data_IF_210432234221
#
_entry.id   IF_210432234221
#
_cell.length_a   1.000
_cell.length_b   1.000
_cell.length_c   1.000
_cell.angle_alpha   90.00
_cell.angle_beta   90.00
_cell.angle_gamma   90.00
#
_symmetry.space_group_name_H-M   'P 1'
#
loop_
_entity.id
_entity.type
_entity.pdbx_description
1 polymer ?
#
# COMPACT_ATOMS: atom_id res chain seq x y z
N UNK A 1 10.88 -1.73 -7.31
CA UNK A 1 9.32 -2.55 -7.18
C UNK A 1 8.71 -2.28 -5.93
N UNK A 2 9.00 -2.13 -4.82
CA UNK A 2 8.20 -1.12 -3.62
C UNK A 2 7.89 0.21 -3.94
N UNK A 3 8.68 1.44 -4.54
CA UNK A 3 8.92 2.38 -4.64
C UNK A 3 7.48 2.78 -5.78
N UNK A 4 7.82 1.64 -6.83
CA UNK A 4 6.55 1.94 -7.78
C UNK A 4 5.13 1.37 -7.30
N UNK A 5 5.39 0.52 -7.01
CA UNK A 5 3.88 0.30 -6.05
C UNK A 5 3.41 1.34 -5.44
N UNK A 6 4.50 2.12 -4.44
CA UNK A 6 3.99 3.44 -3.67
C UNK A 6 3.26 4.45 -4.69
N UNK A 7 4.50 4.60 -5.59
CA UNK A 7 3.94 5.85 -7.02
C UNK A 7 2.64 5.63 -7.64
N UNK A 8 2.14 4.37 -7.72
CA UNK A 8 0.94 4.15 -8.39
C UNK A 8 -0.36 4.00 -7.27
N UNK A 9 -0.33 3.86 -5.78
CA UNK A 9 -0.96 4.24 -5.14
C UNK A 9 -1.34 5.44 -4.56
N UNK A 10 0.13 5.98 -4.45
CA UNK A 10 -0.29 7.79 -4.64
C UNK A 10 -0.97 8.31 -6.02
N UNK A 11 -0.54 8.09 -7.47
CA UNK A 11 -1.12 8.15 -8.52
C UNK A 11 -2.30 8.35 -8.03
N UNK A 12 -2.94 7.15 -7.82
CA UNK A 12 -4.90 6.29 -8.07
C UNK A 12 -5.19 7.16 -6.89
N UNK A 13 -4.98 7.77 -5.64
CA UNK A 13 -5.75 8.21 -4.59
C UNK A 13 -6.96 8.74 -4.84
N UNK A 14 -6.98 9.98 -6.02
CA UNK A 14 -8.40 10.66 -6.74
C UNK A 14 -8.85 10.32 -7.39
N UNK A 15 -8.42 9.66 -8.43
CA UNK A 15 -9.07 9.31 -9.50
C UNK A 15 -9.47 8.02 -9.52
N UNK A 16 -8.96 6.77 -8.93
CA UNK A 16 -9.76 5.52 -8.21
C UNK A 16 -8.99 5.20 -7.17
N UNK A 17 -10.12 5.55 -6.13
CA UNK A 17 -9.83 4.87 -4.73
C UNK A 17 -9.37 3.06 -4.44
N UNK A 18 -9.93 2.92 -5.25
CA UNK A 18 -9.76 1.07 -5.64
C UNK A 18 -8.34 0.81 -6.00
N UNK A 19 -8.15 1.39 -6.72
CA UNK A 19 -6.93 0.74 -7.65
C UNK A 19 -5.87 1.92 -6.40
N UNK A 20 -5.99 2.71 -5.37
CA UNK A 20 -5.09 3.44 -4.80
C UNK A 20 -4.18 2.08 -3.44
N UNK A 21 -6.17 1.70 -2.67
CA UNK A 21 -6.21 0.54 -2.03
C UNK A 21 -5.23 -0.62 -2.65
N UNK A 22 -5.57 -1.09 -3.73
CA UNK A 22 -4.89 -2.28 -3.73
C UNK A 22 -3.25 -2.13 -4.54
N UNK A 23 -2.77 -0.73 -4.77
CA UNK A 23 -1.88 -1.17 -4.91
C UNK A 23 -0.47 -0.44 -3.45
N UNK A 24 -1.66 0.01 -2.55
CA UNK A 24 -1.03 0.13 -1.22
C UNK A 24 -0.92 -1.09 -0.47
N UNK A 25 -1.56 -1.84 -0.86
CA UNK A 25 -1.44 -3.74 -0.48
C UNK A 25 -0.16 -4.40 -1.28
N UNK A 26 -0.43 -4.08 -2.24
CA UNK A 26 0.88 -4.54 -2.94
C UNK A 26 1.79 -3.67 -2.60
N UNK A 27 2.40 -3.08 -2.17
CA UNK A 27 3.64 -2.09 -1.92
C UNK A 27 3.82 -2.48 -0.59
N UNK A 28 2.41 -3.23 0.51
CA UNK A 28 3.40 -3.56 1.63
C UNK A 28 3.79 -5.00 1.06
N UNK A 29 3.10 -5.64 0.63
CA UNK A 29 3.55 -6.81 0.21
C UNK A 29 5.23 -7.05 -0.01
N UNK A 30 5.04 -6.34 -1.30
CA UNK A 30 7.20 -6.50 -1.38
C UNK A 30 7.58 -6.08 -0.27
N UNK A 31 7.44 -4.80 0.44
CA UNK A 31 8.14 -4.31 1.54
C UNK A 31 8.29 -5.49 2.62
N UNK A 32 7.28 -5.67 3.22
CA UNK A 32 7.09 -7.44 4.12
C UNK A 32 8.24 -7.98 3.68
N UNK A 33 8.22 -8.38 2.15
CA UNK A 33 8.70 -10.06 1.63
C UNK A 33 10.10 -9.68 1.90
N UNK A 34 10.38 -8.20 1.27
CA UNK A 34 11.60 -7.60 1.14
C UNK A 34 12.55 -7.90 2.58
N UNK A 35 11.37 -7.31 3.58
CA UNK A 35 12.37 -7.31 5.27
C UNK A 35 12.46 -8.46 5.51
N UNK A 36 11.57 -9.67 5.35
CA UNK A 36 11.95 -10.75 5.44
C UNK A 36 12.68 -11.84 5.35
N UNK A 37 13.18 -11.08 3.67
CA UNK A 37 14.52 -11.45 2.97
C UNK A 37 15.89 -11.09 3.96
N UNK A 38 16.08 -9.98 4.24
CA UNK A 38 17.52 -9.30 4.56
C UNK A 38 17.34 -9.04 6.26
N UNK A 39 16.59 -9.09 6.78
CA UNK A 39 16.34 -9.12 8.49
C UNK A 39 16.75 -10.39 8.74
N UNK A 40 17.72 -10.88 9.46
CA UNK A 40 17.79 -12.33 10.26
C UNK A 40 16.82 -12.00 11.34
N UNK A 41 16.36 -10.83 12.18
CA UNK A 41 15.32 -10.97 13.26
C UNK A 41 14.11 -11.27 12.83
N UNK A 42 13.48 -11.27 11.47
CA UNK A 42 12.38 -11.92 10.84
C UNK A 42 12.53 -13.46 10.72
N UNK A 43 11.76 -13.93 11.52
CA UNK A 43 11.19 -15.32 11.74
C UNK A 43 9.89 -15.87 10.60
N UNK A 44 10.28 -16.29 9.29
CA UNK A 44 9.58 -16.82 8.55
C UNK A 44 8.02 -17.66 9.28
N UNK A 45 7.11 -17.51 8.69
CA UNK A 45 6.09 -18.49 9.42
C UNK A 45 5.70 -19.44 8.43
N UNK A 46 5.13 -20.56 8.26
CA UNK A 46 4.63 -21.84 7.74
C UNK A 46 4.35 -21.24 6.37
N UNK A 47 3.16 -20.34 6.39
CA UNK A 47 2.48 -19.62 4.89
C UNK A 47 3.14 -18.49 4.83
N UNK A 48 3.52 -18.15 3.76
CA UNK A 48 4.57 -17.29 2.96
C UNK A 48 3.91 -16.00 2.39
N UNK A 49 1.86 -15.92 3.01
CA UNK A 49 1.15 -14.79 2.37
C UNK A 49 1.09 -13.65 3.69
N UNK A 50 0.96 -12.53 2.92
CA UNK A 50 0.69 -11.35 3.66
C UNK A 50 0.37 -11.22 5.03
N UNK A 51 -0.74 -11.75 5.23
CA UNK A 51 -1.52 -11.88 6.65
C UNK A 51 -0.78 -12.38 7.37
N UNK A 52 -0.40 -13.90 7.30
CA UNK A 52 0.70 -14.71 8.07
C UNK A 52 2.17 -13.62 8.08
N UNK A 53 2.41 -13.35 7.26
CA UNK A 53 3.95 -12.24 7.50
C UNK A 53 3.51 -11.09 8.68
N UNK A 54 2.90 -10.63 8.69
CA UNK A 54 2.06 -9.36 9.25
C UNK A 54 1.80 -9.73 10.72
N UNK A 55 1.33 -10.80 10.78
CA UNK A 55 0.81 -11.34 12.21
C UNK A 55 2.11 -12.35 13.06
N UNK A 56 3.10 -12.74 12.46
CA UNK A 56 3.89 -13.42 13.05
C UNK A 56 5.10 -12.49 14.27
N UNK A 57 5.07 -12.82 14.95
CA UNK A 57 5.59 -12.03 16.62
C UNK A 57 6.85 -11.52 16.24
N UNK A 58 7.94 -12.00 15.53
CA UNK A 58 8.95 -11.36 15.45
C UNK A 58 8.58 -10.21 14.38
N UNK A 59 7.81 -10.30 13.42
CA UNK A 59 7.52 -8.92 12.96
C UNK A 59 7.01 -7.66 13.71
N UNK A 60 6.10 -8.07 14.74
CA UNK A 60 5.64 -7.19 15.47
C UNK A 60 6.47 -6.64 16.35
N UNK A 61 7.65 -7.60 16.97
CA UNK A 61 8.64 -6.84 17.86
C UNK A 61 9.83 -6.13 16.92
N UNK A 62 10.30 -6.16 15.56
CA UNK A 62 11.17 -5.73 14.85
C UNK A 62 10.44 -4.62 14.46
N UNK A 63 8.94 -4.66 13.99
CA UNK A 63 8.30 -3.05 13.37
C UNK A 63 7.59 -2.95 14.32
N UNK A 64 7.34 -2.94 15.25
CA UNK A 64 7.11 -2.30 16.50
C UNK A 64 5.16 -2.32 16.34
N UNK A 65 4.92 -1.85 17.24
CA UNK A 65 3.35 -2.00 17.42
C UNK A 65 2.81 -1.23 16.41
N UNK A 66 3.09 0.20 16.22
CA UNK A 66 2.58 1.21 15.59
C UNK A 66 2.58 0.84 14.24
N UNK A 67 3.85 0.11 13.47
CA UNK A 67 4.15 -0.36 11.99
C UNK A 67 3.01 -1.45 12.00
N UNK A 68 2.92 -2.38 12.80
CA UNK A 68 1.80 -3.13 12.70
C UNK A 68 0.51 -2.98 12.62
N UNK A 69 0.05 -1.79 13.13
CA UNK A 69 -1.41 -1.29 13.05
C UNK A 69 -1.40 -0.98 11.84
N UNK A 70 -0.34 -0.15 11.03
CA UNK A 70 -0.75 0.48 9.76
C UNK A 70 -0.62 -0.33 8.77
N UNK A 71 0.31 -1.67 8.85
CA UNK A 71 0.17 -2.74 7.96
C UNK A 71 -1.70 -3.47 8.06
N UNK A 72 -1.93 -3.69 8.53
CA UNK A 72 -3.36 -4.20 9.27
C UNK A 72 -4.13 -3.74 8.35
N UNK A 73 -3.93 -1.90 8.66
CA UNK A 73 -5.18 -0.96 7.90
C UNK A 73 -5.14 -1.53 6.59
N UNK A 74 -3.72 -1.19 6.14
CA UNK A 74 -3.51 -1.57 4.47
C UNK A 74 -4.01 -2.49 4.11
N UNK A 75 -3.72 -4.29 4.87
CA UNK A 75 -4.24 -5.47 4.48
C UNK A 75 -5.64 -5.49 4.39
N UNK A 76 -6.64 -4.98 5.08
CA UNK A 76 -7.88 -4.71 5.55
C UNK A 76 -8.84 -3.84 4.35
N UNK A 77 -7.99 -2.75 3.87
CA UNK A 77 -8.37 -1.89 3.08
C UNK A 77 -8.41 -2.27 1.83
N UNK A 78 -6.70 -3.04 1.14
CA UNK A 78 -6.57 -3.41 0.12
C UNK A 78 -7.46 -5.11 -0.04
N UNK A 79 -7.40 -5.70 0.82
CA UNK A 79 -8.77 -7.25 0.75
C UNK A 79 -9.85 -7.03 0.16
N UNK A 80 -10.22 -5.30 0.94
CA UNK A 80 -11.79 -4.95 0.42
C UNK A 80 -11.78 -4.65 -1.18
N UNK A 81 -10.40 -4.08 -1.44
CA UNK A 81 -10.17 -3.50 -2.64
C UNK A 81 -10.38 -4.41 -3.75
N UNK A 82 -10.06 -5.60 -3.46
CA UNK A 82 -9.58 -6.95 -4.44
C UNK A 82 -11.34 -7.48 -4.13
N UNK A 83 -11.44 -7.91 -3.34
CA UNK A 83 -12.51 -9.17 -3.31
C UNK A 83 -14.16 -7.81 -3.49
N UNK A 84 -14.30 -7.15 -2.84
CA UNK A 84 -15.54 -6.76 -3.21
C UNK A 84 -16.36 -5.83 -4.07
N UNK A 85 -17.20 -5.79 -4.34
CA UNK A 85 -17.90 -5.34 -5.42
C UNK A 85 -17.90 -3.93 -4.76
N UNK A 86 -18.14 -3.31 -3.45
CA UNK A 86 -18.74 -2.37 -3.14
C UNK A 86 -17.51 -1.06 -3.65
N UNK A 87 -17.97 -0.19 -3.91
CA UNK A 87 -17.58 1.33 -4.33
C UNK A 87 -16.45 1.48 -3.10
N UNK A 88 -15.06 2.08 -2.80
CA UNK A 88 -14.50 2.19 -2.01
C UNK A 88 -14.72 3.37 -1.94
N UNK A 89 -14.84 4.10 -0.74
CA UNK A 89 -15.07 5.58 -0.34
C UNK A 89 -13.60 6.39 -0.51
N UNK A 90 -13.51 7.48 -1.09
CA UNK A 90 -12.40 8.07 -1.12
C UNK A 90 -11.63 8.47 0.16
N UNK A 91 -11.69 8.61 1.16
CA UNK A 91 -11.19 8.50 2.52
C UNK A 91 -10.62 7.11 2.98
N UNK A 92 -10.90 6.48 2.54
CA UNK A 92 -10.47 4.92 2.75
C UNK A 92 -9.11 4.68 1.85
N UNK A 93 -8.99 5.29 0.77
CA UNK A 93 -7.89 5.49 -0.07
C UNK A 93 -6.94 6.47 -0.13
N UNK A 94 -7.22 7.39 0.78
CA UNK A 94 -6.55 8.77 1.82
C UNK A 94 -5.74 7.81 2.87
N UNK A 95 -6.57 7.62 3.54
CA UNK A 95 -6.03 6.11 4.78
C UNK A 95 -5.18 5.26 4.57
N UNK A 96 -5.32 4.64 3.66
CA UNK A 96 -4.05 3.34 3.18
C UNK A 96 -2.81 3.77 2.43
N UNK A 97 -2.88 5.04 1.75
CA UNK A 97 -1.71 5.55 1.36
C UNK A 97 -1.49 6.22 2.65
N UNK A 98 -1.56 6.92 3.24
CA UNK A 98 -1.37 7.95 4.73
C UNK A 98 -0.29 6.31 5.18
N UNK A 99 -0.84 5.31 5.45
CA UNK A 99 -0.33 4.21 6.75
C UNK A 99 0.64 3.99 5.80
N UNK A 100 0.44 3.53 4.50
CA UNK A 100 1.46 3.08 3.52
C UNK A 100 2.92 4.35 3.40
N UNK A 101 2.88 5.34 3.32
CA UNK A 101 3.71 6.07 3.68
C UNK A 101 4.55 6.18 4.95
N UNK A 102 3.77 5.98 5.84
CA UNK A 102 4.64 5.39 7.44
C UNK A 102 5.44 4.17 7.25
N UNK A 103 4.56 3.03 7.13
CA UNK A 103 5.49 2.01 6.44
C UNK A 103 6.85 1.93 5.67
N UNK A 104 6.47 2.99 4.59
CA UNK A 104 7.59 3.01 3.86
C UNK A 104 8.69 4.10 4.49
N UNK A 105 8.08 4.46 5.21
CA UNK A 105 8.94 5.59 6.50
C UNK A 105 9.42 4.98 6.70
N UNK A 106 9.10 3.71 7.76
CA UNK A 106 9.58 2.58 8.70
C UNK A 106 11.25 2.06 7.91
N UNK A 107 10.60 1.20 7.04
CA UNK A 107 11.49 0.36 5.88
C UNK A 107 12.66 1.40 5.48
N UNK A 108 12.55 2.38 5.37
CA UNK A 108 13.98 3.15 4.59
C UNK A 108 14.46 4.21 6.12
N UNK A 109 13.68 4.01 7.44
CA UNK A 109 14.60 4.73 8.21
C UNK A 109 15.60 3.14 8.71
N UNK A 110 14.84 2.17 9.06
CA UNK A 110 15.27 0.91 9.57
C UNK A 110 16.65 0.03 8.61
N UNK A 111 16.32 0.02 7.27
CA UNK A 111 17.31 -0.44 6.40
C UNK A 111 17.86 0.31 5.87
N UNK A 112 17.62 1.94 5.37
CA UNK A 112 18.50 2.85 4.34
C UNK A 112 19.45 3.05 4.79
N UNK A 113 21.07 2.87 3.66
CA UNK A 113 22.28 3.08 4.48
C UNK A 113 22.67 4.55 3.96
N UNK A 114 22.46 4.87 3.12
CA UNK A 114 23.36 6.29 2.45
C UNK A 114 21.80 7.30 2.31
N UNK A 115 20.27 6.85 2.12
CA UNK A 115 19.59 8.51 2.33
C UNK A 115 18.76 7.65 2.94
N UNK A 116 18.87 8.16 4.30
CA UNK A 116 17.24 7.97 5.40
C UNK A 116 16.51 9.31 5.24
N UNK A 117 15.03 9.43 5.04
CA UNK A 117 14.33 10.23 5.18
C UNK A 117 14.54 11.07 6.90
N UNK A 118 14.04 12.51 6.98
CA UNK A 118 15.05 13.08 7.51
C UNK A 118 13.62 12.58 8.88
N UNK A 119 14.33 12.93 10.27
CA UNK A 119 13.41 12.84 11.80
C UNK A 119 12.16 13.39 11.51
N UNK A 120 11.27 13.04 11.83
CA UNK A 120 9.76 13.41 12.19
C UNK A 120 9.06 13.82 10.70
N UNK A 121 10.01 13.64 9.43
CA UNK A 121 9.30 13.40 8.29
C UNK A 121 7.49 13.13 8.34
N UNK A 122 6.42 13.84 7.71
CA UNK A 122 5.52 14.00 7.96
C UNK A 122 4.84 13.37 6.59
N UNK A 123 3.37 12.89 7.02
CA UNK A 123 2.78 12.23 5.56
C UNK A 123 1.92 13.81 5.00
N UNK A 124 2.14 14.83 3.82
CA UNK A 124 1.37 15.55 3.41
C UNK A 124 0.04 15.26 2.12
N UNK A 125 -0.35 15.53 2.46
CA UNK A 125 -1.93 14.72 1.46
C UNK A 125 -1.89 15.81 0.27
N UNK A 126 -1.42 16.98 0.23
CA UNK A 126 -1.27 18.20 -0.26
C UNK A 126 0.15 18.16 -1.79
N UNK A 127 1.23 17.08 -1.18
CA UNK A 127 1.97 16.38 -2.06
C UNK A 127 1.46 15.14 -2.87
N UNK A 128 0.18 14.54 -2.73
CA UNK A 128 -0.20 13.82 -3.90
C UNK A 128 -0.83 14.67 -4.71
N UNK A 129 -0.22 13.38 -6.24
CA UNK A 129 -0.89 14.06 -7.01
C UNK A 129 -2.38 13.93 -7.36
N UNK A 130 -2.72 15.41 -7.88
CA UNK A 130 -4.26 15.56 -7.88
C UNK A 130 -4.17 15.39 -9.69
N UNK A 131 -4.63 13.67 -9.50
CA UNK A 131 -4.90 13.27 -10.77
C UNK A 131 -6.17 13.60 -11.56
N UNK A 132 -5.79 14.52 -12.84
CA UNK A 132 -7.19 14.09 -13.86
C UNK A 132 -7.80 13.13 -14.10
N UNK A 133 -8.82 13.34 -13.38
CA UNK A 133 -9.90 11.57 -13.74
C UNK A 133 -9.72 11.01 -15.54
N UNK A 134 -8.75 10.11 -15.06
CA UNK A 134 -8.85 9.07 -16.05
C UNK A 134 -10.38 8.81 -16.72
N UNK A 135 -11.04 9.64 -17.84
CA UNK A 135 -12.20 8.88 -18.54
C UNK A 135 -12.00 7.62 -19.13
N UNK A 136 -12.24 6.47 -18.12
CA UNK A 136 -12.69 5.28 -18.54
C UNK A 136 -13.89 5.27 -19.74
N UNK A 137 -13.62 4.35 -20.75
CA UNK A 137 -13.98 4.28 -22.15
C UNK A 137 -16.16 4.84 -22.11
N UNK A 138 -15.88 5.99 -22.68
CA UNK A 138 -17.48 6.00 -22.59
C UNK A 138 -18.65 5.02 -23.00
N UNK A 139 -19.53 5.20 -22.81
CA UNK A 139 -20.93 4.49 -22.87
C UNK A 139 -21.31 3.91 -24.14
N UNK A 140 -20.42 4.86 -25.18
CA UNK A 140 -20.77 4.69 -26.86
C UNK A 140 -19.26 3.45 -27.10
N UNK A 141 -18.11 3.40 -26.49
CA UNK A 141 -16.97 3.13 -26.68
C UNK A 141 -17.15 1.15 -26.21
N UNK A 142 -18.31 1.14 -25.25
CA UNK A 142 -18.26 -0.14 -24.81
C UNK A 142 -19.56 -0.76 -25.83
N UNK A 143 -20.59 0.40 -25.79
CA UNK A 143 -21.55 -0.21 -26.88
C UNK A 143 -20.83 -1.00 -28.29
N UNK A 144 -19.49 -0.30 -28.59
CA UNK A 144 -19.17 -0.55 -30.02
C UNK A 144 -18.13 -2.19 -29.78
N UNK A 145 -17.97 -2.41 -28.72
CA UNK A 145 -17.24 -3.76 -28.08
C UNK A 145 -18.58 -5.39 -27.96
N UNK A 146 -19.29 -4.36 -27.53
CA UNK A 146 -20.38 -5.52 -27.69
C UNK A 146 -21.49 -5.97 -29.14
N UNK A 147 -20.97 -5.22 -29.97
CA UNK A 147 -21.87 -5.18 -31.25
C UNK A 147 -20.74 -5.75 -32.35
N UNK A 148 -19.49 -5.93 -31.97
CA UNK A 148 -18.48 -7.19 -32.56
C UNK A 148 -18.66 -8.82 -32.65
#
# INVERSE_FOLDING_TARGET
>A
DVYEACAKAAAAVYADPRTACFYARRALELAVAWAYKHDAALKLPYQDNLSALIHESSFKITAGEAVFNKAKVITTLGNRAVHSHRAIPPDDALVAVRELFHVAYWLARTYGRAARPAPGLVFDARALPKATPVRGPTAEQLQQLEAG
#
